data_IF_250271250597
#
_entry.id   IF_250271250597
#
_cell.length_a   1.000
_cell.length_b   1.000
_cell.length_c   1.000
_cell.angle_alpha   90.00
_cell.angle_beta   90.00
_cell.angle_gamma   90.00
#
_symmetry.space_group_name_H-M   'P 1'
#
loop_
_entity.id
_entity.type
_entity.pdbx_description
1 polymer ?
#
# COMPACT_ATOMS: atom_id res chain seq x y z
N UNK A 1 -14.01 3.29 18.23
CA UNK A 1 -13.51 2.43 17.32
C UNK A 1 -12.23 1.66 17.65
N UNK A 2 -11.98 0.67 17.61
CA UNK A 2 -10.98 0.04 18.43
C UNK A 2 -9.70 -0.39 17.12
N UNK A 3 -8.24 -0.38 17.43
CA UNK A 3 -7.24 -0.13 16.94
C UNK A 3 -6.94 -1.51 17.11
N UNK A 4 -6.24 -2.24 16.15
CA UNK A 4 -5.94 -3.71 15.92
C UNK A 4 -3.82 -3.63 15.93
N UNK A 5 -3.17 -4.19 15.91
CA UNK A 5 -2.05 -4.38 15.40
C UNK A 5 -2.41 -5.86 15.23
N UNK A 6 -1.81 -6.37 13.71
CA UNK A 6 -1.25 -7.83 13.30
C UNK A 6 0.37 -7.55 12.97
N UNK A 7 0.88 -8.48 12.39
CA UNK A 7 2.15 -9.05 12.15
C UNK A 7 2.41 -9.91 11.06
N UNK A 8 3.05 -10.24 10.37
CA UNK A 8 3.26 -11.38 9.73
C UNK A 8 4.80 -10.98 9.36
N UNK A 9 5.59 -12.40 8.66
CA UNK A 9 7.02 -12.35 7.86
C UNK A 9 6.78 -11.94 6.64
N UNK A 10 5.52 -12.07 5.99
CA UNK A 10 5.65 -11.75 4.69
C UNK A 10 4.51 -10.42 4.58
N UNK A 11 4.17 -9.81 3.34
CA UNK A 11 3.05 -8.62 3.22
C UNK A 11 2.09 -9.14 3.10
N UNK A 12 2.03 -10.59 2.26
CA UNK A 12 0.48 -11.56 2.16
C UNK A 12 0.09 -11.64 3.82
N UNK A 13 1.05 -12.77 4.32
CA UNK A 13 0.81 -12.73 5.82
C UNK A 13 0.27 -12.14 6.52
N UNK A 14 1.15 -10.80 6.96
CA UNK A 14 0.30 -9.68 7.61
C UNK A 14 -0.95 -8.91 6.99
N UNK A 15 -0.96 -9.16 5.96
CA UNK A 15 -2.34 -8.73 4.93
C UNK A 15 -3.58 -9.41 5.32
N UNK A 16 -3.34 -10.50 5.57
CA UNK A 16 -3.81 -11.55 5.59
C UNK A 16 -4.46 -11.85 7.41
N UNK A 17 -3.56 -11.07 8.19
CA UNK A 17 -4.47 -11.25 9.68
C UNK A 17 -4.87 -10.06 9.65
N UNK A 18 -4.78 -9.20 8.90
CA UNK A 18 -5.67 -7.63 8.88
C UNK A 18 -6.97 -8.04 8.34
N UNK A 19 -7.12 -8.69 7.50
CA UNK A 19 -8.30 -9.30 7.00
C UNK A 19 -9.28 -10.43 7.83
N UNK A 20 -8.78 -10.87 8.56
CA UNK A 20 -9.38 -11.77 9.33
C UNK A 20 -9.57 -10.67 10.72
N UNK A 21 -8.82 -10.32 11.45
CA UNK A 21 -9.37 -9.29 12.45
C UNK A 21 -10.28 -8.09 11.89
N UNK A 22 -10.27 -7.52 10.74
CA UNK A 22 -11.25 -6.81 10.28
C UNK A 22 -12.44 -7.87 10.28
N UNK A 23 -12.63 -8.87 9.74
CA UNK A 23 -13.97 -9.77 9.54
C UNK A 23 -14.57 -9.82 10.82
N UNK A 24 -13.38 -9.87 11.45
CA UNK A 24 -14.34 -10.62 13.01
C UNK A 24 -14.47 -9.82 14.47
N UNK A 25 -13.93 -8.85 13.91
CA UNK A 25 -14.17 -7.33 15.22
C UNK A 25 -14.30 -6.20 14.36
N UNK A 26 -14.20 -6.03 13.23
CA UNK A 26 -14.54 -4.61 12.73
C UNK A 26 -16.52 -4.37 13.17
N UNK A 27 -16.38 -2.74 13.16
CA UNK A 27 -17.52 -2.64 13.62
C UNK A 27 -18.33 -2.22 12.70
N UNK A 28 -19.99 -2.03 12.40
CA UNK A 28 -20.36 -1.61 11.73
C UNK A 28 -20.56 -0.05 11.78
N UNK A 29 -20.32 0.67 10.79
CA UNK A 29 -20.30 2.29 10.56
C UNK A 29 -21.13 2.48 9.24
N UNK A 30 -22.08 3.65 9.76
CA UNK A 30 -22.58 3.86 8.48
C UNK A 30 -21.80 5.08 7.49
N UNK A 31 -22.01 4.80 6.49
CA UNK A 31 -21.30 5.70 5.73
C UNK A 31 -21.93 6.43 4.16
N UNK A 32 -22.41 7.58 4.70
CA UNK A 32 -23.50 8.55 4.36
C UNK A 32 -22.98 9.55 2.70
N UNK A 33 -21.40 9.22 2.43
CA UNK A 33 -21.01 9.85 1.27
C UNK A 33 -20.96 8.92 0.21
N UNK A 34 -21.48 7.29 0.49
CA UNK A 34 -21.48 6.40 -0.49
C UNK A 34 -22.57 5.62 -0.36
N UNK A 35 -23.53 6.37 0.41
CA UNK A 35 -25.19 5.65 1.11
C UNK A 35 -24.99 4.24 1.27
N UNK A 36 -24.03 3.93 1.81
CA UNK A 36 -24.22 2.61 1.91
C UNK A 36 -22.99 2.19 3.90
N UNK A 37 -22.94 0.85 4.15
CA UNK A 37 -22.40 0.74 5.53
C UNK A 37 -21.00 0.28 5.25
N UNK A 38 -20.13 0.08 5.71
CA UNK A 38 -18.90 -0.31 6.12
C UNK A 38 -18.52 -0.80 7.35
N UNK A 39 -17.97 -2.13 7.53
CA UNK A 39 -17.22 -2.82 8.57
C UNK A 39 -15.93 -2.42 8.35
N UNK A 40 -15.74 -1.67 9.72
CA UNK A 40 -14.17 -0.98 10.12
C UNK A 40 -13.20 -1.00 11.42
N UNK A 41 -12.37 -0.72 11.27
CA UNK A 41 -11.72 -0.78 12.63
C UNK A 41 -10.31 0.05 12.27
N UNK A 42 -9.32 0.37 13.42
CA UNK A 42 -8.14 1.28 12.63
C UNK A 42 -7.13 -0.05 12.71
N UNK A 43 -6.24 0.20 12.19
CA UNK A 43 -5.20 -1.12 12.04
C UNK A 43 -4.31 -0.99 11.28
N UNK A 44 -2.95 -1.39 11.83
CA UNK A 44 -1.32 -1.49 11.73
C UNK A 44 -1.04 -2.77 11.63
N UNK A 45 -0.55 -3.44 10.28
CA UNK A 45 0.19 -4.32 9.72
C UNK A 45 1.45 -4.12 9.57
N UNK A 46 2.65 -5.26 10.65
CA UNK A 46 3.64 -5.32 10.34
C UNK A 46 4.59 -6.09 9.52
N UNK A 47 5.33 -6.01 8.76
CA UNK A 47 5.56 -7.10 7.66
C UNK A 47 7.07 -6.75 8.09
N UNK A 48 7.40 -8.19 8.31
CA UNK A 48 9.24 -8.17 8.95
C UNK A 48 10.46 -8.25 8.15
N UNK A 49 9.54 -8.94 6.81
CA UNK A 49 10.53 -8.82 5.78
C UNK A 49 9.85 -8.73 4.66
N UNK A 50 9.93 -7.50 4.57
CA UNK A 50 9.16 -6.78 3.09
C UNK A 50 9.20 -7.44 1.61
N UNK A 51 10.49 -8.27 1.25
CA UNK A 51 10.67 -9.09 0.22
C UNK A 51 10.52 -10.60 0.48
N UNK A 52 10.18 -11.21 1.35
CA UNK A 52 9.96 -12.55 2.00
C UNK A 52 8.81 -13.20 0.75
N UNK A 53 9.76 -14.12 0.29
CA UNK A 53 8.44 -15.30 -0.48
C UNK A 53 7.77 -15.79 0.61
N UNK A 54 6.45 -16.53 0.39
CA UNK A 54 5.51 -15.68 -0.99
C UNK A 54 5.03 -14.06 -0.88
N UNK A 55 5.03 -13.17 -1.71
CA UNK A 55 5.07 -12.01 -1.72
C UNK A 55 3.37 -11.87 -2.03
N UNK A 56 2.78 -12.50 -3.17
CA UNK A 56 1.59 -12.32 -3.88
C UNK A 56 0.16 -12.89 -3.18
N UNK A 57 -1.33 -12.39 -2.78
CA UNK A 57 -1.70 -13.21 -2.18
C UNK A 57 -2.84 -13.27 -3.42
N UNK A 58 -3.71 -14.23 -3.50
CA UNK A 58 -5.02 -14.29 -3.81
C UNK A 58 -6.00 -13.80 -3.51
N UNK A 59 -5.86 -13.02 -2.41
CA UNK A 59 -7.08 -12.65 -1.55
C UNK A 59 -7.34 -10.76 -1.75
N UNK A 60 -6.71 -10.69 -2.86
CA UNK A 60 -6.95 -9.03 -3.33
C UNK A 60 -7.89 -9.18 -4.88
N UNK A 61 -8.43 -7.94 -4.84
CA UNK A 61 -8.95 -7.64 -6.06
C UNK A 61 -8.26 -7.66 -7.09
N UNK A 62 -7.96 -7.76 -8.20
CA UNK A 62 -6.54 -7.56 -9.27
C UNK A 62 -6.09 -8.77 -9.40
N UNK A 63 -5.30 -8.80 -10.57
CA UNK A 63 -4.53 -9.38 -10.77
C UNK A 63 -2.38 -9.23 -10.90
N UNK A 64 -1.77 -9.60 -11.41
CA UNK A 64 -0.56 -9.02 -12.18
C UNK A 64 -0.45 -8.00 -12.59
N UNK A 65 -1.48 -7.89 -13.78
CA UNK A 65 -1.44 -7.00 -14.88
C UNK A 65 -1.61 -5.26 -14.17
N UNK A 66 -2.68 -5.90 -12.85
CA UNK A 66 -3.79 -4.45 -12.66
C UNK A 66 -1.87 -4.08 -11.22
N UNK A 67 -1.43 -5.52 -10.52
CA UNK A 67 -0.64 -4.78 -9.62
C UNK A 67 0.70 -4.08 -10.63
N UNK A 68 1.06 -4.72 -11.16
CA UNK A 68 2.54 -4.13 -11.99
C UNK A 68 1.93 -2.72 -12.60
N UNK A 69 0.81 -2.48 -13.03
CA UNK A 69 0.44 -0.69 -13.82
C UNK A 69 0.34 -0.14 -11.95
N UNK A 70 0.04 -0.56 -11.02
CA UNK A 70 0.00 0.69 -10.12
C UNK A 70 0.93 0.64 -9.37
N UNK A 71 1.81 -0.31 -9.23
CA UNK A 71 3.81 0.00 -8.90
C UNK A 71 4.40 0.86 -10.12
N UNK A 72 3.81 0.85 -11.42
CA UNK A 72 4.52 1.80 -11.86
C UNK A 72 3.58 3.20 -12.04
N UNK A 73 2.42 3.21 -11.36
CA UNK A 73 1.71 4.19 -11.12
C UNK A 73 2.54 4.99 -10.48
N UNK A 74 2.90 4.51 -8.77
CA UNK A 74 3.26 4.96 -7.92
C UNK A 74 4.75 5.50 -7.78
N UNK A 75 5.65 4.51 -8.83
CA UNK A 75 6.98 4.85 -8.88
C UNK A 75 7.49 5.63 -9.58
N UNK A 76 7.07 5.48 -11.19
CA UNK A 76 7.20 5.80 -12.38
C UNK A 76 6.13 6.92 -13.11
N UNK A 77 4.81 7.29 -12.44
CA UNK A 77 4.21 8.68 -12.34
C UNK A 77 3.74 8.31 -14.04
N UNK A 78 3.56 6.82 -14.56
CA UNK A 78 3.20 6.73 -15.78
C UNK A 78 1.37 7.70 -16.29
N UNK A 79 0.97 7.81 -15.47
CA UNK A 79 -0.46 8.36 -14.98
C UNK A 79 -0.64 9.84 -14.57
N UNK A 80 0.24 10.14 -14.35
CA UNK A 80 0.48 11.86 -13.96
C UNK A 80 -0.28 12.72 -15.30
N UNK A 81 0.19 11.91 -16.15
CA UNK A 81 -0.43 13.16 -17.43
C UNK A 81 -2.08 13.02 -17.57
N UNK A 82 -2.67 12.09 -16.26
CA UNK A 82 -4.14 12.44 -16.61
C UNK A 82 -5.02 13.65 -15.63
N UNK A 83 -3.83 14.12 -14.67
CA UNK A 83 -4.16 15.10 -13.54
C UNK A 83 -4.18 16.19 -14.30
N UNK A 84 -5.85 16.70 -13.88
CA UNK A 84 -6.49 17.92 -14.42
C UNK A 84 -7.20 17.40 -16.08
N UNK A 85 -7.19 16.11 -16.29
CA UNK A 85 -7.58 15.96 -17.49
C UNK A 85 -8.78 14.91 -17.57
N UNK A 86 -9.89 15.23 -18.89
CA UNK A 86 -10.90 14.79 -18.82
C UNK A 86 -12.35 15.00 -17.61
N UNK A 87 -13.30 13.75 -18.06
CA UNK A 87 -14.22 13.90 -17.48
C UNK A 87 -14.32 13.84 -15.73
N UNK A 88 -13.42 12.94 -15.71
CA UNK A 88 -13.59 12.25 -14.37
C UNK A 88 -12.09 12.69 -13.84
N UNK A 89 -11.73 14.16 -13.62
CA UNK A 89 -10.92 14.83 -13.41
C UNK A 89 -10.11 14.42 -12.42
N UNK A 90 -8.62 13.69 -12.56
CA UNK A 90 -7.38 13.28 -11.42
C UNK A 90 -7.15 14.53 -10.61
N UNK A 91 -7.04 14.49 -9.57
CA UNK A 91 -6.86 15.70 -8.89
C UNK A 91 -5.14 16.28 -8.57
N UNK A 92 -4.69 14.78 -8.13
CA UNK A 92 -3.36 14.17 -8.20
C UNK A 92 -3.02 12.81 -8.19
N UNK A 93 -1.56 12.44 -8.54
CA UNK A 93 -1.38 11.01 -8.54
C UNK A 93 -0.48 11.11 -6.85
N UNK A 94 -0.38 10.15 -6.75
CA UNK A 94 0.93 9.42 -5.37
C UNK A 94 2.44 10.33 -6.13
N UNK A 95 2.69 9.76 -6.72
CA UNK A 95 3.74 9.90 -7.78
C UNK A 95 3.57 11.34 -7.63
N UNK A 96 2.94 11.54 -8.03
CA UNK A 96 3.44 13.63 -8.34
C UNK A 96 3.30 14.37 -6.89
N UNK A 97 2.86 13.67 -5.87
CA UNK A 97 2.96 14.58 -4.83
C UNK A 97 4.69 13.81 -3.82
N UNK A 98 5.33 12.66 -4.52
CA UNK A 98 6.14 12.42 -3.69
C UNK A 98 7.13 12.47 -4.39
N UNK A 99 7.58 12.33 -5.74
CA UNK A 99 8.71 12.54 -6.66
C UNK A 99 8.79 13.87 -6.53
N UNK A 100 9.07 14.96 -6.05
CA UNK A 100 9.91 16.01 -5.75
C UNK A 100 10.60 15.93 -4.29
N UNK A 101 10.55 14.80 -2.96
CA UNK A 101 10.58 14.71 -2.07
C UNK A 101 11.61 13.64 -2.02
N UNK A 102 11.39 12.62 -3.07
CA UNK A 102 12.19 11.29 -3.31
C UNK A 102 14.12 11.46 -3.03
N UNK A 103 14.10 12.47 -3.64
CA UNK A 103 15.58 13.11 -3.59
C UNK A 103 15.94 13.93 -2.70
N UNK A 104 15.30 14.65 -1.64
CA UNK A 104 15.62 14.66 0.15
C UNK A 104 15.57 13.61 0.62
N UNK A 105 14.85 12.89 0.45
CA UNK A 105 15.19 11.48 1.58
C UNK A 105 16.21 11.15 1.32
N UNK A 106 16.95 10.61 0.10
CA UNK A 106 17.82 10.28 -0.28
C UNK A 106 18.97 10.71 0.33
N UNK A 107 18.41 11.62 -0.47
CA UNK A 107 20.12 12.71 0.28
C UNK A 107 20.41 13.26 1.59
N UNK A 108 18.99 13.13 2.54
CA UNK A 108 19.00 13.50 4.26
C UNK A 108 19.72 11.46 4.97
N UNK A 109 19.23 10.79 4.34
CA UNK A 109 19.67 9.47 4.55
C UNK A 109 21.18 9.07 4.17
N UNK A 110 21.45 9.83 2.96
CA UNK A 110 22.79 9.28 2.84
C UNK A 110 23.83 10.72 3.74
N UNK A 111 23.42 11.19 3.84
CA UNK A 111 24.73 12.34 4.54
C UNK A 111 24.32 12.23 6.25
N UNK A 112 23.39 11.43 6.43
CA UNK A 112 22.99 11.20 7.89
C UNK A 112 22.03 9.73 7.86
N UNK A 113 22.70 8.61 8.02
CA UNK A 113 22.23 7.43 7.76
C UNK A 113 21.06 6.92 9.25
N UNK A 114 21.40 8.04 10.34
CA UNK A 114 20.46 7.64 11.65
C UNK A 114 19.67 8.65 11.56
N UNK A 115 19.28 9.47 10.64
CA UNK A 115 18.05 10.35 10.71
C UNK A 115 16.98 10.14 10.77
N UNK A 116 15.88 10.80 11.21
CA UNK A 116 14.19 10.88 11.89
C UNK A 116 13.80 11.84 10.91
N UNK A 117 14.46 12.32 10.08
CA UNK A 117 13.63 13.66 9.43
C UNK A 117 13.41 13.28 7.91
N UNK A 118 13.79 11.62 7.47
CA UNK A 118 13.60 11.41 6.43
C UNK A 118 11.92 11.13 6.03
N UNK A 119 10.90 12.51 6.17
CA UNK A 119 9.66 11.93 6.05
C UNK A 119 8.85 12.16 4.00
N UNK A 120 7.97 12.02 3.72
CA UNK A 120 7.50 12.15 2.29
C UNK A 120 5.82 12.87 2.95
N UNK A 121 5.85 14.04 2.63
CA UNK A 121 4.27 14.23 2.71
C UNK A 121 3.48 13.99 1.32
N UNK A 122 2.38 13.24 1.62
CA UNK A 122 1.40 13.41 0.23
C UNK A 122 0.48 14.20 0.85
N UNK A 123 -0.34 14.54 1.82
CA UNK A 123 -1.73 15.38 2.32
C UNK A 123 -0.52 16.59 1.98
N UNK A 124 -1.43 17.50 0.99
CA UNK A 124 -1.52 18.75 0.98
C UNK A 124 -2.41 19.61 1.54
N UNK A 125 -2.27 20.75 2.80
CA UNK A 125 -3.57 21.46 3.22
C UNK A 125 -3.63 22.07 2.61
N UNK A 126 -3.35 22.63 1.07
CA UNK A 126 -3.56 24.01 1.11
C UNK A 126 -4.84 23.81 -0.54
N UNK A 127 -4.90 21.99 -0.59
CA UNK A 127 -5.46 21.64 -1.81
C UNK A 127 -6.63 20.83 -1.19
N UNK A 128 -6.47 19.65 -0.23
CA UNK A 128 -7.23 18.53 0.54
C UNK A 128 -8.07 19.40 1.39
N UNK A 129 -7.36 20.26 1.77
CA UNK A 129 -8.89 20.84 3.00
C UNK A 129 -10.02 20.93 2.16
N UNK A 130 -9.75 21.50 1.16
CA UNK A 130 -11.00 21.71 -0.05
C UNK A 130 -11.72 20.80 -0.79
N UNK A 131 -11.15 19.89 -1.12
CA UNK A 131 -11.12 18.84 -1.94
C UNK A 131 -12.32 17.78 -1.08
N UNK A 132 -13.23 17.22 -1.73
CA UNK A 132 -14.10 16.31 -1.69
C UNK A 132 -13.48 14.67 -1.32
N UNK A 133 -12.47 14.38 -2.35
CA UNK A 133 -11.48 13.35 -2.50
C UNK A 133 -9.92 13.33 -1.69
N UNK A 134 -9.89 13.67 -0.93
CA UNK A 134 -8.19 14.28 -0.19
C UNK A 134 -7.60 12.74 -0.56
N UNK A 135 -6.43 12.87 -0.80
CA UNK A 135 -5.10 12.05 -0.36
C UNK A 135 -5.69 10.84 0.60
N UNK A 136 -6.01 9.33 0.01
CA UNK A 136 -5.62 8.25 1.46
C UNK A 136 -4.92 8.25 1.91
N UNK A 137 -3.21 8.37 1.32
CA UNK A 137 -2.01 8.51 1.64
C UNK A 137 -1.51 9.69 2.38
N UNK A 138 -1.36 9.45 4.00
CA UNK A 138 -0.86 11.01 4.83
C UNK A 138 0.99 11.11 3.87
N UNK A 139 1.45 10.20 4.65
CA UNK A 139 2.49 10.25 4.85
C UNK A 139 3.70 9.17 4.35
N UNK A 140 4.75 8.62 4.90
CA UNK A 140 5.84 7.67 4.39
C UNK A 140 6.93 8.36 4.82
N UNK A 141 7.04 7.37 6.28
CA UNK A 141 8.86 7.90 6.94
C UNK A 141 9.37 6.69 6.79
N UNK A 142 10.77 6.94 6.25
CA UNK A 142 11.85 5.54 5.97
C UNK A 142 12.92 6.21 7.19
N UNK A 143 13.43 5.05 7.47
CA UNK A 143 14.66 5.14 8.56
C UNK A 143 15.99 3.76 7.99
N UNK A 144 16.76 4.61 7.84
CA UNK A 144 18.02 3.45 7.95
C UNK A 144 18.45 2.51 9.27
N UNK A 145 18.36 1.56 9.43
CA UNK A 145 18.69 0.47 10.72
C UNK A 145 19.05 -0.84 10.08
N UNK A 146 20.31 -1.40 11.02
CA UNK A 146 20.95 -2.29 10.34
C UNK A 146 21.46 -2.78 8.94
N UNK A 147 22.05 -1.62 8.50
CA UNK A 147 22.01 -1.86 7.14
C UNK A 147 20.84 -1.56 5.91
N UNK A 148 19.53 -2.26 6.60
CA UNK A 148 18.08 -1.88 5.95
C UNK A 148 17.25 -0.43 5.89
N UNK A 149 16.67 -0.16 4.97
CA UNK A 149 15.50 0.82 5.10
C UNK A 149 14.27 -0.04 5.64
N UNK A 150 13.34 0.70 6.72
CA UNK A 150 12.71 0.25 7.24
C UNK A 150 11.78 1.24 6.47
N UNK A 151 9.84 1.16 6.21
CA UNK A 151 9.37 2.00 5.99
C UNK A 151 8.30 1.85 6.39
N UNK A 152 7.49 2.91 7.02
CA UNK A 152 6.43 3.32 7.54
C UNK A 152 5.28 3.56 6.81
N UNK A 153 4.45 4.05 6.57
CA UNK A 153 2.92 3.87 6.11
C UNK A 153 1.89 4.19 6.78
N UNK A 154 1.31 5.66 6.40
CA UNK A 154 -0.01 6.17 7.34
C UNK A 154 -0.82 6.93 6.47
N UNK A 155 -2.08 5.92 6.13
CA UNK A 155 -3.18 6.28 5.60
C UNK A 155 -4.13 6.62 6.55
N UNK A 156 -5.05 7.64 5.95
CA UNK A 156 -6.55 8.09 6.87
C UNK A 156 -7.19 7.36 6.16
N UNK A 157 -7.55 6.52 5.49
CA UNK A 157 -8.34 5.53 5.11
C UNK A 157 -7.88 4.47 4.27
N UNK A 158 -7.73 2.90 4.03
CA UNK A 158 -7.93 2.42 3.37
C UNK A 158 -8.83 1.01 2.89
N UNK A 159 -9.40 0.63 1.50
CA UNK A 159 -10.12 -0.21 1.68
C UNK A 159 -9.68 -1.49 1.46
N UNK A 160 -9.84 -2.48 2.69
CA UNK A 160 -9.15 -3.61 2.67
C UNK A 160 -9.23 -4.98 2.00
N UNK A 161 -10.50 -4.84 1.21
CA UNK A 161 -10.64 -5.94 0.09
C UNK A 161 -10.01 -5.18 -1.46
N UNK A 162 -10.31 -3.72 -1.89
CA UNK A 162 -10.11 -3.29 -3.21
C UNK A 162 -8.84 -3.08 -3.13
N UNK A 163 -7.92 -2.00 -2.22
CA UNK A 163 -7.32 -1.31 -2.73
C UNK A 163 -5.61 -1.79 -1.62
N UNK A 164 -6.10 -1.93 -0.78
CA UNK A 164 -4.94 -1.96 0.34
C UNK A 164 -3.51 -3.22 0.34
N UNK A 165 -3.81 -4.46 -0.25
CA UNK A 165 -2.88 -4.94 -1.01
C UNK A 165 -2.20 -4.67 -1.90
N UNK A 166 -2.72 -3.76 -3.44
CA UNK A 166 -1.92 -2.84 -4.23
C UNK A 166 -1.14 -1.98 -3.55
N UNK A 167 -1.55 -1.23 -2.47
CA UNK A 167 -1.38 0.18 -2.04
C UNK A 167 -0.14 -0.48 -1.28
N UNK A 168 0.03 -1.88 -0.33
CA UNK A 168 1.27 -2.02 0.23
C UNK A 168 2.65 -2.27 -0.31
N UNK A 169 2.05 -3.50 -1.73
CA UNK A 169 2.89 -4.20 -2.59
C UNK A 169 3.47 -3.02 -3.46
N UNK A 170 2.46 -1.80 -3.58
CA UNK A 170 3.67 -0.48 -4.41
C UNK A 170 4.80 -0.04 -3.79
N UNK A 171 4.48 0.59 -2.52
CA UNK A 171 4.63 1.16 -1.55
C UNK A 171 6.15 0.17 -0.63
N UNK A 172 6.08 -1.02 -1.06
CA UNK A 172 7.07 -1.71 -0.65
C UNK A 172 8.67 -2.07 -1.84
N UNK A 173 7.37 -1.77 -3.25
CA UNK A 173 8.41 -1.69 -4.65
C UNK A 173 9.53 -0.23 -4.10
N UNK A 174 8.42 1.24 -4.06
CA UNK A 174 9.37 1.99 -4.11
C UNK A 174 10.15 2.47 -2.48
N UNK A 175 9.82 1.29 -1.59
CA UNK A 175 11.00 1.40 -0.72
C UNK A 175 12.22 0.42 -0.78
N UNK A 176 12.19 -0.44 -2.01
CA UNK A 176 13.32 -1.09 -2.82
C UNK A 176 13.94 -0.34 -3.41
N UNK A 177 13.09 0.80 -4.08
CA UNK A 177 13.81 1.74 -5.31
C UNK A 177 14.45 2.89 -4.44
N UNK A 178 14.29 3.23 -3.06
CA UNK A 178 14.99 3.92 -2.28
C UNK A 178 16.07 3.13 -1.78
N UNK A 179 15.97 1.92 -1.14
CA UNK A 179 17.08 1.08 -0.78
C UNK A 179 17.82 1.18 -1.54
N UNK A 180 17.91 0.63 -3.02
CA UNK A 180 18.68 0.54 -3.68
C UNK A 180 19.37 1.45 -3.98
N UNK A 181 18.81 2.85 -3.89
CA UNK A 181 19.63 4.34 -4.63
C UNK A 181 20.67 3.92 -2.86
N UNK A 182 20.23 4.09 -2.19
CA UNK A 182 21.18 4.62 -0.84
C UNK A 182 21.98 3.26 -0.91
N UNK A 183 22.23 2.47 -1.48
CA UNK A 183 22.81 1.00 -1.66
C UNK A 183 22.91 0.49 -0.05
N UNK A 184 21.62 0.03 0.49
CA UNK A 184 21.28 -0.81 1.56
C UNK A 184 20.42 -1.59 1.10
N UNK A 185 20.06 -2.88 2.22
CA UNK A 185 19.11 -3.79 2.23
C UNK A 185 17.78 -3.30 2.40
N UNK A 186 16.91 -4.11 1.94
CA UNK A 186 15.32 -3.77 2.08
C UNK A 186 14.81 -4.14 3.88
N UNK A 187 14.39 -3.58 4.57
CA UNK A 187 13.80 -3.88 6.02
C UNK A 187 12.84 -3.97 5.91
N UNK A 188 11.90 -3.75 7.21
CA UNK A 188 10.59 -3.67 7.84
C UNK A 188 9.61 -3.17 6.71
N UNK A 189 8.67 -3.15 6.63
CA UNK A 189 7.50 -2.36 6.26
C UNK A 189 6.02 -2.18 6.89
N UNK A 190 5.65 -0.77 7.59
CA UNK A 190 4.75 -0.83 8.51
C UNK A 190 3.65 -0.09 7.90
N UNK A 191 2.38 -0.78 7.73
CA UNK A 191 1.22 0.08 7.05
C UNK A 191 0.40 0.35 8.48
N UNK A 192 -0.03 1.40 8.28
CA UNK A 192 -1.29 2.13 9.26
C UNK A 192 -2.70 3.09 9.05
N UNK A 193 -3.22 2.37 8.75
CA UNK A 193 -5.14 2.97 8.32
C UNK A 193 -5.44 3.11 9.54
N UNK A 194 -6.17 4.39 9.74
CA UNK A 194 -6.53 5.24 10.45
C UNK A 194 -8.24 4.47 10.58
N UNK A 195 -8.65 4.35 9.10
CA UNK A 195 -9.47 3.76 8.92
C UNK A 195 -9.67 2.65 7.64
N UNK A 196 -9.37 1.33 8.17
CA UNK A 196 -9.25 0.34 7.65
C UNK A 196 -10.39 -0.54 7.66
N UNK A 197 -11.48 -0.56 6.20
CA UNK A 197 -12.56 -0.97 6.48
C UNK A 197 -12.94 -1.35 4.85
N UNK A 198 -14.10 -1.99 4.92
CA UNK A 198 -14.69 -2.87 3.25
C UNK A 198 -16.00 -2.67 3.38
N UNK A 199 -16.15 -2.10 2.28
CA UNK A 199 -17.75 -1.69 1.66
C UNK A 199 -18.82 -3.31 2.39
N UNK A 200 -19.67 -2.56 2.28
CA UNK A 200 -21.18 -3.72 2.63
C UNK A 200 -21.25 -4.54 1.33
N UNK A 201 -20.84 -3.99 0.27
CA UNK A 201 -20.90 -4.54 -1.39
C UNK A 201 -20.11 -5.86 -1.40
N UNK A 202 -18.60 -5.49 -0.66
CA UNK A 202 -17.43 -6.26 -0.56
C UNK A 202 -17.34 -7.55 0.39
N UNK A 203 -18.58 -7.45 1.64
CA UNK A 203 -18.50 -8.29 3.01
C UNK A 203 -18.52 -9.60 2.29
N UNK A 204 -19.32 -10.55 1.24
CA UNK A 204 -19.25 -11.69 0.94
C UNK A 204 -17.92 -12.07 0.15
N UNK A 205 -17.24 -10.93 -0.27
CA UNK A 205 -15.54 -11.30 -0.71
C UNK A 205 -14.79 -10.94 0.34
N UNK A 206 -14.96 -10.19 1.20
CA UNK A 206 -14.09 -10.57 2.48
C UNK A 206 -14.30 -11.86 2.92
N UNK A 207 -15.59 -11.90 3.82
CA UNK A 207 -15.57 -13.16 3.57
C UNK A 207 -15.06 -14.98 2.89
N UNK A 208 -15.31 -14.63 1.74
CA UNK A 208 -14.14 -15.45 0.82
C UNK A 208 -13.35 -15.44 1.07
N UNK A 209 -12.28 -14.45 1.46
CA UNK A 209 -10.95 -14.33 1.01
C UNK A 209 -10.52 -15.43 2.68
N UNK A 210 -11.42 -14.63 4.11
CA UNK A 210 -11.23 -15.13 4.95
C UNK A 210 -10.95 -16.43 5.18
N UNK A 211 -12.30 -16.98 4.80
CA UNK A 211 -12.26 -18.42 4.55
C UNK A 211 -11.20 -19.41 3.88
N UNK A 212 -11.08 -18.90 2.49
CA UNK A 212 -9.49 -19.34 2.33
C UNK A 212 -8.99 -19.52 2.91
N UNK A 213 -8.11 -18.06 3.40
CA UNK A 213 -7.12 -18.04 3.99
C UNK A 213 -7.28 -18.85 5.45
N UNK A 214 -8.03 -19.36 6.15
CA UNK A 214 -8.15 -20.20 7.26
C UNK A 214 -8.16 -21.86 6.88
N UNK A 215 -8.69 -21.99 5.41
CA UNK A 215 -8.38 -23.35 4.78
C UNK A 215 -7.24 -23.58 4.81
N UNK A 216 -6.58 -22.89 4.54
CA UNK A 216 -4.81 -22.85 3.86
C UNK A 216 -4.64 -23.33 2.44
N UNK A 217 -5.91 -22.85 1.61
CA UNK A 217 -5.55 -23.47 0.72
C UNK A 217 -5.04 -22.41 -0.42
N UNK A 218 -4.13 -22.51 -1.47
CA UNK A 218 -3.44 -21.57 -2.01
C UNK A 218 -3.59 -20.34 -1.86
N UNK A 219 -3.37 -19.24 -0.93
CA UNK A 219 -3.73 -17.85 -0.33
C UNK A 219 -2.61 -17.07 -0.95
N UNK A 220 -1.97 -17.94 -1.37
CA UNK A 220 0.06 -17.07 -1.33
C UNK A 220 0.24 -17.59 -2.52
N UNK A 221 1.29 -16.60 -3.42
CA UNK A 221 1.92 -17.34 -4.54
C UNK A 221 3.55 -16.29 -4.86
N UNK A 222 4.34 -17.21 -5.26
CA UNK A 222 5.91 -16.24 -5.55
C UNK A 222 5.51 -15.65 -6.25
N UNK A 223 6.29 -14.35 -6.44
CA UNK A 223 6.65 -12.97 -7.32
C UNK A 223 7.65 -13.25 -7.94
N UNK A 224 7.60 -13.41 -9.43
CA UNK A 224 8.55 -13.98 -10.46
C UNK A 224 9.23 -12.84 -10.95
N UNK A 225 8.94 -11.76 -10.85
CA UNK A 225 9.47 -10.63 -11.24
C UNK A 225 8.71 -10.06 -12.82
N UNK A 226 7.80 -9.34 -12.48
CA UNK A 226 7.17 -8.52 -13.70
C UNK A 226 8.05 -7.08 -14.27
N UNK A 227 8.50 -6.86 -13.22
CA UNK A 227 9.32 -6.06 -13.85
C UNK A 227 10.73 -6.02 -14.87
N UNK A 228 11.23 -7.39 -14.64
CA UNK A 228 12.04 -8.13 -15.28
C UNK A 228 11.53 -8.54 -16.48
N UNK A 229 10.42 -9.25 -16.85
CA UNK A 229 9.62 -9.45 -17.70
C UNK A 229 9.08 -8.60 -19.02
N UNK A 230 8.27 -7.18 -18.08
CA UNK A 230 7.94 -6.17 -18.90
C UNK A 230 9.21 -5.22 -19.58
N UNK A 231 10.22 -5.36 -18.70
CA UNK A 231 11.90 -4.57 -19.36
C UNK A 231 12.26 -5.30 -20.30
N UNK A 232 12.03 -6.84 -20.47
CA UNK A 232 12.32 -7.64 -21.26
C UNK A 232 11.72 -7.53 -22.68
N UNK A 233 10.63 -6.63 -23.00
CA UNK A 233 9.96 -7.09 -23.64
C UNK A 233 8.75 -8.41 -23.85
N UNK A 234 9.18 -8.89 -23.35
CA UNK A 234 8.23 -10.10 -23.14
C UNK A 234 6.94 -10.02 -22.42
N UNK A 235 6.25 -9.48 -22.95
CA UNK A 235 4.59 -9.65 -22.93
C UNK A 235 4.14 -10.74 -23.28
N UNK A 236 3.35 -12.05 -22.94
CA UNK A 236 2.64 -12.99 -23.81
C UNK A 236 1.76 -11.78 -23.75
N UNK A 237 0.70 -12.09 -24.97
CA UNK A 237 -0.05 -11.39 -25.44
C UNK A 237 -1.24 -12.44 -25.14
N UNK A 238 -2.70 -11.86 -23.94
CA UNK A 238 -3.57 -12.71 -23.11
C UNK A 238 -4.68 -12.79 -24.50
#
# INVERSE_FOLDING_TARGET
MKHFFVEGNSLPEAYHNALVKLNDEGQIVPCPAYNTETKECGMTFYVENALAEPRLSRCFIGGHHELQQYVMEVCDGILDFMIGKGENVWEYTYHDRIKAQIDFVVKELHNNPNSRRAIIDVRDNSVDMFNDHPACLQNIMVMIRDNKLDMKVLMRSNDATEATFMNAFAFIALQEKIAKELGVGVGSYTHTANSFHSYKKDWGLLANFVARIQENTESTYEYKGFYDELMAGEIPEV
#
